data_IF_149782077625
#
_entry.id   IF_149782077625
#
_cell.length_a   1.000
_cell.length_b   1.000
_cell.length_c   1.000
_cell.angle_alpha   90.00
_cell.angle_beta   90.00
_cell.angle_gamma   90.00
#
_symmetry.space_group_name_H-M   'P 1'
#
loop_
_entity.id
_entity.type
_entity.pdbx_description
1 polymer ?
#
# COMPACT_ATOMS: atom_id res chain seq x y z
N UNK A 1 21.17 -29.29 -0.59
CA UNK A 1 21.81 -28.99 -1.35
C UNK A 1 21.12 -28.66 -2.97
N UNK A 2 20.82 -29.74 -3.32
CA UNK A 2 19.71 -29.39 -4.55
C UNK A 2 18.84 -28.64 -5.05
N UNK A 3 18.16 -28.93 -3.70
CA UNK A 3 16.83 -27.43 -4.20
C UNK A 3 16.99 -25.73 -4.28
N UNK A 4 18.46 -26.11 -3.07
CA UNK A 4 19.36 -24.23 -3.26
C UNK A 4 19.65 -24.00 -4.77
N UNK A 5 20.17 -25.25 -5.26
CA UNK A 5 20.94 -25.18 -6.54
C UNK A 5 19.33 -24.83 -7.99
N UNK A 6 18.59 -25.73 -7.58
CA UNK A 6 17.56 -25.73 -8.46
C UNK A 6 16.97 -24.05 -8.50
N UNK A 7 16.46 -23.45 -7.37
CA UNK A 7 16.25 -21.51 -6.89
C UNK A 7 16.93 -21.07 -7.54
N UNK A 8 18.47 -21.06 -7.38
CA UNK A 8 19.51 -20.01 -7.98
C UNK A 8 19.71 -20.45 -9.33
N UNK A 9 19.54 -21.66 -10.09
CA UNK A 9 19.11 -21.36 -11.56
C UNK A 9 17.69 -20.63 -12.33
N UNK A 10 16.68 -21.13 -11.65
CA UNK A 10 15.68 -19.78 -12.39
C UNK A 10 15.86 -19.10 -12.07
N UNK A 11 16.20 -18.41 -10.34
CA UNK A 11 16.09 -16.88 -10.24
C UNK A 11 17.08 -16.13 -10.95
N UNK A 12 18.49 -16.87 -11.21
CA UNK A 12 19.32 -16.23 -12.42
C UNK A 12 19.11 -15.94 -13.66
N UNK A 13 18.12 -17.16 -14.32
CA UNK A 13 17.80 -17.19 -15.58
C UNK A 13 16.52 -15.92 -15.78
N UNK A 14 16.02 -16.34 -14.75
CA UNK A 14 14.57 -15.71 -14.97
C UNK A 14 14.64 -14.31 -14.36
N UNK A 15 15.32 -13.84 -13.69
CA UNK A 15 15.15 -12.77 -12.79
C UNK A 15 16.58 -11.88 -12.58
N UNK A 16 17.44 -12.47 -12.29
CA UNK A 16 19.18 -11.48 -12.62
C UNK A 16 19.26 -11.40 -14.02
N UNK A 17 19.58 -12.20 -14.98
CA UNK A 17 20.08 -12.10 -16.16
C UNK A 17 18.99 -11.17 -17.16
N UNK A 18 17.70 -11.36 -16.81
CA UNK A 18 16.67 -9.95 -17.90
C UNK A 18 17.01 -8.54 -17.31
N UNK A 19 17.40 -8.71 -15.94
CA UNK A 19 17.84 -7.45 -15.39
C UNK A 19 19.21 -6.98 -15.32
N UNK A 20 19.90 -7.93 -15.43
CA UNK A 20 21.19 -6.95 -16.65
C UNK A 20 21.21 -6.41 -17.60
N UNK A 21 20.36 -7.86 -18.60
CA UNK A 21 20.60 -7.50 -19.72
C UNK A 21 20.08 -6.08 -20.33
N UNK A 22 18.56 -5.88 -19.57
CA UNK A 22 17.98 -4.64 -19.24
C UNK A 22 18.92 -3.46 -19.18
N UNK A 23 19.67 -3.30 -18.20
CA UNK A 23 20.77 -2.32 -17.10
C UNK A 23 21.48 -2.41 -18.47
N UNK A 24 22.10 -3.00 -19.44
CA UNK A 24 22.93 -3.06 -20.21
C UNK A 24 22.55 -2.24 -21.66
N UNK A 25 21.13 -2.46 -21.57
CA UNK A 25 20.57 -2.07 -22.69
C UNK A 25 19.65 -1.23 -22.51
N UNK A 26 19.57 -0.14 -21.46
CA UNK A 26 19.27 0.92 -21.32
C UNK A 26 20.10 2.02 -21.84
N UNK A 27 21.71 2.01 -21.72
CA UNK A 27 23.04 2.46 -22.43
C UNK A 27 23.37 2.28 -24.01
N UNK A 28 21.92 1.75 -24.35
CA UNK A 28 21.85 2.04 -26.20
C UNK A 28 21.01 2.59 -26.55
N UNK A 29 21.19 2.63 -27.80
CA UNK A 29 19.72 2.61 -28.15
C UNK A 29 19.48 2.13 -29.29
N UNK A 30 18.08 1.11 -29.40
CA UNK A 30 17.44 -0.10 -30.20
C UNK A 30 16.06 -0.12 -30.23
N UNK A 31 15.72 -0.32 -31.03
CA UNK A 31 14.83 -0.61 -32.11
C UNK A 31 13.90 -1.67 -32.16
N UNK A 32 14.44 -2.80 -31.83
CA UNK A 32 14.19 -4.06 -31.97
C UNK A 32 14.76 -4.59 -33.14
N UNK A 33 14.65 -4.30 -34.31
CA UNK A 33 14.60 -3.86 -35.67
C UNK A 33 16.48 -4.51 -36.41
N UNK A 34 17.34 -3.67 -35.38
CA UNK A 34 18.46 -3.25 -35.76
C UNK A 34 19.64 -3.73 -34.65
N UNK A 35 21.13 -4.17 -34.74
CA UNK A 35 21.31 -3.94 -33.78
C UNK A 35 21.85 -2.91 -32.64
N UNK A 36 21.72 -3.07 -31.48
CA UNK A 36 21.93 -1.87 -30.29
C UNK A 36 23.07 -1.79 -30.79
N UNK A 37 22.75 0.05 -30.40
CA UNK A 37 24.09 0.58 -30.59
C UNK A 37 24.53 1.45 -29.33
N UNK A 38 25.43 1.56 -28.85
CA UNK A 38 25.74 2.22 -27.47
C UNK A 38 25.48 3.68 -27.92
N UNK A 39 24.84 4.51 -26.75
CA UNK A 39 24.39 5.98 -27.00
C UNK A 39 24.95 6.54 -25.53
N UNK A 40 25.46 5.92 -24.73
CA UNK A 40 25.98 6.22 -23.44
C UNK A 40 24.80 6.57 -22.52
N UNK A 41 24.75 7.65 -22.31
CA UNK A 41 23.88 8.27 -21.04
C UNK A 41 22.24 8.98 -21.90
N UNK A 42 22.36 9.14 -23.23
CA UNK A 42 21.31 10.08 -23.73
C UNK A 42 20.07 9.54 -23.50
N UNK A 43 19.64 8.18 -23.15
CA UNK A 43 18.14 7.96 -22.49
C UNK A 43 18.01 8.23 -21.46
N UNK A 44 19.02 7.96 -20.32
CA UNK A 44 18.81 9.23 -19.19
C UNK A 44 18.53 10.34 -19.02
N UNK A 45 19.08 11.76 -19.89
CA UNK A 45 19.28 12.60 -20.49
C UNK A 45 17.59 13.27 -21.29
N UNK A 46 17.24 12.35 -22.24
CA UNK A 46 15.97 12.37 -22.43
C UNK A 46 15.05 11.87 -21.67
N UNK A 47 14.97 10.97 -20.50
CA UNK A 47 13.64 10.96 -19.70
C UNK A 47 14.26 12.10 -18.60
N UNK A 48 15.23 12.62 -18.23
CA UNK A 48 14.90 13.67 -17.28
C UNK A 48 15.26 15.02 -17.17
N UNK A 49 15.68 15.11 -18.16
CA UNK A 49 15.43 16.68 -19.29
C UNK A 49 14.22 17.03 -20.33
N UNK A 50 14.19 16.29 -21.22
CA UNK A 50 13.03 16.01 -22.67
C UNK A 50 11.97 15.86 -22.29
N UNK A 51 11.50 14.78 -21.46
CA UNK A 51 10.20 14.18 -21.35
C UNK A 51 9.49 14.37 -20.04
N UNK A 52 8.87 15.28 -20.76
CA UNK A 52 7.86 15.75 -19.19
C UNK A 52 6.85 15.25 -19.08
N UNK A 53 6.19 14.44 -19.58
CA UNK A 53 5.04 13.06 -19.03
C UNK A 53 5.78 12.22 -18.46
N UNK A 54 7.07 11.46 -18.41
CA UNK A 54 8.25 10.85 -17.21
C UNK A 54 8.03 11.38 -16.11
N UNK A 55 8.74 12.79 -16.40
CA UNK A 55 8.45 13.91 -15.26
C UNK A 55 7.44 13.61 -14.31
N UNK A 56 6.36 14.13 -15.01
CA UNK A 56 4.75 14.14 -14.22
C UNK A 56 4.44 12.52 -13.81
N UNK A 57 4.82 11.59 -14.72
CA UNK A 57 4.45 10.78 -13.96
C UNK A 57 5.41 9.92 -12.92
N UNK A 58 6.33 10.11 -12.70
CA UNK A 58 7.79 10.29 -11.76
C UNK A 58 6.99 11.22 -10.44
N UNK A 59 7.14 12.54 -10.49
CA UNK A 59 6.49 12.72 -9.70
C UNK A 59 4.88 12.64 -8.80
N UNK A 60 4.25 11.85 -9.46
CA UNK A 60 2.55 11.31 -9.63
C UNK A 60 3.23 10.21 -8.60
N UNK A 61 3.72 9.21 -8.79
CA UNK A 61 4.40 8.07 -8.17
C UNK A 61 4.81 7.85 -6.95
N UNK A 62 5.91 9.26 -6.96
CA UNK A 62 6.80 9.93 -5.65
C UNK A 62 5.53 9.95 -4.85
N UNK A 63 4.44 11.13 -4.82
CA UNK A 63 3.79 11.54 -4.15
C UNK A 63 2.61 10.34 -3.63
N UNK A 64 2.06 9.79 -4.57
CA UNK A 64 1.41 8.31 -3.88
C UNK A 64 2.43 7.74 -3.21
N UNK A 65 3.37 7.36 -3.36
CA UNK A 65 4.27 6.40 -2.64
C UNK A 65 4.53 7.02 -1.45
N UNK A 66 5.06 8.42 -0.97
CA UNK A 66 4.72 9.25 0.54
C UNK A 66 3.81 8.98 0.98
N UNK A 67 2.66 9.25 0.61
CA UNK A 67 1.39 9.41 1.02
C UNK A 67 0.60 7.87 1.60
N UNK A 68 0.55 6.80 0.65
CA UNK A 68 -0.24 5.77 0.56
C UNK A 68 0.57 4.75 1.56
N UNK A 69 2.20 4.69 1.44
CA UNK A 69 2.88 3.95 2.30
C UNK A 69 3.31 4.74 3.58
N UNK A 70 3.04 5.21 3.86
CA UNK A 70 3.14 5.83 5.49
C UNK A 70 1.68 6.06 6.14
N UNK A 71 1.24 6.28 5.24
CA UNK A 71 -0.58 6.51 6.32
C UNK A 71 -0.97 4.97 5.92
N UNK A 72 -1.17 4.08 5.27
CA UNK A 72 -1.79 2.48 5.19
C UNK A 72 -0.79 1.94 6.26
N UNK A 73 -0.08 2.24 6.27
CA UNK A 73 1.26 1.55 7.69
C UNK A 73 0.66 1.84 8.83
N UNK A 74 0.52 3.20 9.19
CA UNK A 74 0.45 4.07 10.67
C UNK A 74 -1.06 3.46 10.64
N UNK A 75 -1.96 3.44 9.90
CA UNK A 75 -3.26 3.38 9.67
C UNK A 75 -3.88 1.54 10.24
N UNK A 76 -3.03 1.03 9.69
CA UNK A 76 -2.58 -0.59 9.68
C UNK A 76 -2.67 -1.45 11.28
N UNK A 77 -1.50 -0.75 11.78
CA UNK A 77 -1.54 -0.18 13.06
C UNK A 77 -1.91 0.11 14.07
N UNK A 78 -2.80 1.39 13.87
CA UNK A 78 -3.77 1.77 14.49
C UNK A 78 -5.38 0.79 14.42
N UNK A 79 -5.35 0.67 13.45
CA UNK A 79 -6.44 -0.47 13.41
C UNK A 79 -6.45 -1.59 14.31
N UNK A 80 -5.56 -2.47 13.97
CA UNK A 80 -4.73 -3.47 14.47
C UNK A 80 -5.22 -3.17 16.22
N UNK A 81 -4.65 -2.75 16.65
CA UNK A 81 -4.60 -1.50 17.99
C UNK A 81 -5.41 -1.89 18.56
N UNK A 82 -6.72 -0.84 17.84
CA UNK A 82 -8.14 -1.13 18.00
C UNK A 82 -8.82 -2.20 18.64
N UNK A 83 -8.39 -3.73 17.31
CA UNK A 83 -8.88 -4.27 17.49
C UNK A 83 -8.50 -5.26 18.63
N UNK A 84 -7.53 -5.05 19.15
CA UNK A 84 -7.09 -5.95 20.08
C UNK A 84 -7.76 -5.24 21.30
N UNK A 85 -8.12 -4.17 21.26
CA UNK A 85 -8.96 -3.47 22.63
C UNK A 85 -10.30 -4.03 22.94
N UNK A 86 -10.91 -4.50 21.59
CA UNK A 86 -12.27 -4.95 21.73
C UNK A 86 -12.52 -6.65 22.33
N UNK A 87 -13.21 -6.94 22.53
CA UNK A 87 -13.61 -8.52 23.48
C UNK A 87 -13.22 -9.56 22.53
N UNK A 88 -12.53 -10.44 22.75
CA UNK A 88 -12.27 -12.13 22.01
C UNK A 88 -13.47 -12.34 21.48
N UNK A 89 -14.68 -12.37 21.80
CA UNK A 89 -16.11 -12.88 21.39
C UNK A 89 -16.57 -11.98 19.81
N UNK A 90 -16.32 -10.71 19.62
CA UNK A 90 -16.52 -9.90 18.06
C UNK A 90 -15.26 -9.79 17.63
N UNK A 91 -14.03 -9.78 17.99
CA UNK A 91 -12.79 -9.71 17.39
C UNK A 91 -12.88 -9.82 15.89
N UNK A 92 -12.89 -11.33 15.77
CA UNK A 92 -12.73 -11.93 14.34
C UNK A 92 -13.81 -11.74 13.34
N UNK A 93 -14.60 -10.55 13.74
CA UNK A 93 -15.98 -10.38 12.72
C UNK A 93 -15.20 -9.13 12.42
N UNK A 94 -14.76 -7.59 13.06
CA UNK A 94 -13.59 -6.76 12.84
C UNK A 94 -12.23 -6.84 12.20
N UNK A 95 -11.87 -7.85 12.23
CA UNK A 95 -10.50 -8.64 11.64
C UNK A 95 -11.05 -8.94 10.34
N UNK A 96 -12.01 -10.07 10.06
CA UNK A 96 -12.79 -10.05 8.63
C UNK A 96 -13.31 -8.61 8.21
N UNK A 97 -14.16 -8.31 9.06
CA UNK A 97 -14.25 -6.50 8.05
C UNK A 97 -13.01 -5.95 7.41
N UNK A 98 -12.08 -5.62 8.01
CA UNK A 98 -10.76 -4.90 7.64
C UNK A 98 -10.10 -5.88 6.68
N UNK A 99 -9.65 -7.16 7.18
CA UNK A 99 -9.23 -7.83 5.72
C UNK A 99 -9.88 -8.33 4.73
N UNK A 100 -11.89 -8.34 4.31
CA UNK A 100 -12.17 -8.01 3.30
C UNK A 100 -11.72 -7.67 2.24
N UNK A 101 -11.50 -6.42 1.97
CA UNK A 101 -10.51 -6.16 0.89
C UNK A 101 -9.46 -6.97 0.09
N UNK A 102 -8.65 -7.85 1.03
CA UNK A 102 -7.69 -8.48 0.11
C UNK A 102 -8.47 -9.74 0.20
N UNK A 103 -9.28 -10.32 0.48
CA UNK A 103 -10.04 -11.03 -0.10
C UNK A 103 -10.85 -11.28 -1.21
N UNK A 104 -11.28 -9.97 -1.80
CA UNK A 104 -11.51 -9.87 -3.03
C UNK A 104 -10.96 -9.50 -4.19
N UNK A 105 -11.31 -10.17 -5.36
CA UNK A 105 -10.33 -10.24 -6.48
C UNK A 105 -10.34 -8.50 -7.11
N UNK A 106 -9.28 -8.31 -7.38
CA UNK A 106 -9.09 -7.27 -7.74
C UNK A 106 -9.43 -5.96 -8.98
N UNK A 107 -10.15 -7.26 -9.79
CA UNK A 107 -11.12 -6.95 -10.96
C UNK A 107 -12.63 -6.82 -10.31
N UNK A 108 -13.14 -7.59 -9.49
CA UNK A 108 -14.24 -7.15 -8.89
C UNK A 108 -14.32 -5.80 -8.10
N UNK A 109 -13.31 -5.55 -7.42
CA UNK A 109 -13.28 -3.96 -6.36
C UNK A 109 -13.03 -3.17 -7.47
N UNK A 110 -12.19 -3.41 -8.77
CA UNK A 110 -11.95 -2.16 -9.68
C UNK A 110 -13.50 -1.63 -10.18
N UNK A 111 -14.17 -2.37 -10.37
CA UNK A 111 -15.80 -2.39 -11.07
C UNK A 111 -16.63 -1.72 -9.99
N UNK A 112 -16.60 -2.24 -8.12
CA UNK A 112 -17.17 -1.47 -7.32
C UNK A 112 -16.85 -0.10 -7.15
N UNK A 113 -15.17 0.02 -7.02
CA UNK A 113 -14.86 1.64 -7.12
C UNK A 113 -14.98 2.33 -8.20
N UNK A 114 -15.17 1.63 -9.55
CA UNK A 114 -15.60 2.58 -11.00
C UNK A 114 -17.33 2.84 -10.87
N UNK A 115 -18.21 2.10 -9.92
CA UNK A 115 -19.04 2.42 -10.52
C UNK A 115 -19.65 3.17 -8.81
N UNK A 116 -18.58 3.18 -7.69
CA UNK A 116 -18.77 4.39 -6.35
C UNK A 116 -18.34 5.71 -7.25
N UNK A 117 -17.20 5.89 -7.57
CA UNK A 117 -16.54 7.00 -8.49
C UNK A 117 -17.29 7.08 -9.21
N UNK A 118 -17.88 6.78 -9.52
CA UNK A 118 -18.58 6.91 -11.40
C UNK A 118 -18.93 8.72 -11.46
N UNK A 119 -18.68 8.86 -12.44
CA UNK A 119 -18.14 10.84 -12.95
C UNK A 119 -19.97 11.19 -13.07
N UNK A 120 -21.40 10.66 -13.65
CA UNK A 120 -22.33 10.96 -13.54
C UNK A 120 -23.25 11.00 -12.49
N UNK A 121 -24.67 11.15 -12.77
CA UNK A 121 -25.30 11.81 -11.21
C UNK A 121 -25.58 10.52 -10.94
N UNK A 122 -25.44 9.01 -11.32
CA UNK A 122 -26.18 7.86 -10.87
C UNK A 122 -24.73 7.49 -10.36
N UNK A 123 -23.44 7.47 -10.36
CA UNK A 123 -22.61 7.66 -9.47
C UNK A 123 -23.13 7.18 -7.72
N UNK A 124 -22.45 6.22 -7.40
CA UNK A 124 -22.87 6.57 -5.89
C UNK A 124 -22.83 7.68 -4.69
N UNK A 125 -21.22 7.92 -5.02
CA UNK A 125 -20.82 9.02 -4.07
C UNK A 125 -21.62 10.85 -4.68
N UNK A 126 -21.32 10.18 -6.18
CA UNK A 126 -22.45 12.17 -6.66
C UNK A 126 -23.65 12.04 -6.22
N UNK A 127 -24.42 10.91 -6.34
CA UNK A 127 -25.73 10.81 -6.26
C UNK A 127 -26.22 10.99 -4.44
N UNK A 128 -25.08 10.56 -3.51
CA UNK A 128 -25.33 10.84 -2.07
C UNK A 128 -24.90 12.56 -1.78
N UNK A 129 -23.98 12.98 -2.43
CA UNK A 129 -23.18 14.67 -2.21
C UNK A 129 -24.79 15.47 -2.91
N UNK A 130 -25.23 15.41 -4.12
CA UNK A 130 -26.31 16.03 -4.64
C UNK A 130 -27.36 15.66 -3.86
N UNK A 131 -27.88 14.63 -3.23
CA UNK A 131 -29.43 14.35 -1.84
C UNK A 131 -28.86 14.88 -1.05
N UNK A 132 -27.14 15.12 -0.31
CA UNK A 132 -27.22 16.08 0.75
C UNK A 132 -27.09 17.49 0.41
N UNK A 133 -27.20 17.94 -0.60
CA UNK A 133 -27.13 18.98 -1.17
C UNK A 133 -25.68 19.63 -0.88
N UNK A 134 -24.42 18.70 -1.25
CA UNK A 134 -22.99 19.42 -0.59
C UNK A 134 -22.44 20.22 -2.49
N UNK A 135 -23.19 19.34 -2.91
CA UNK A 135 -22.93 20.04 -4.81
C UNK A 135 -24.11 19.83 -5.22
N UNK A 136 -24.15 20.96 -6.61
CA UNK A 136 -25.16 21.23 -7.55
C UNK A 136 -24.57 19.92 -8.98
N UNK A 137 -23.45 20.04 -9.57
CA UNK A 137 -23.24 19.05 -10.43
C UNK A 137 -22.41 17.73 -9.94
N UNK A 138 -22.53 16.81 -10.76
CA UNK A 138 -21.84 15.58 -10.79
C UNK A 138 -19.92 16.23 -10.83
N UNK A 139 -19.48 15.43 -9.86
CA UNK A 139 -18.31 15.71 -9.60
C UNK A 139 -17.49 14.51 -11.17
N UNK A 140 -16.35 15.38 -11.87
CA UNK A 140 -16.01 14.16 -12.73
C UNK A 140 -14.54 13.49 -12.13
N UNK A 141 -14.83 12.40 -10.99
CA UNK A 141 -13.66 12.13 -10.27
C UNK A 141 -12.45 11.14 -10.79
N UNK A 142 -13.23 10.63 -12.21
CA UNK A 142 -12.15 9.49 -12.82
C UNK A 142 -11.41 10.56 -14.09
N UNK A 143 -11.93 11.33 -14.35
CA UNK A 143 -11.50 12.45 -15.55
C UNK A 143 -10.73 13.33 -15.09
N UNK A 144 -11.25 14.09 -14.29
CA UNK A 144 -10.50 15.77 -13.43
C UNK A 144 -9.20 15.41 -12.62
N UNK A 145 -7.98 15.88 -13.42
CA UNK A 145 -7.01 15.91 -12.99
C UNK A 145 -6.66 15.69 -11.45
N UNK A 146 -7.63 16.95 -10.64
CA UNK A 146 -7.42 17.47 -9.56
C UNK A 146 -8.02 16.23 -8.71
N UNK A 147 -9.09 15.59 -9.14
CA UNK A 147 -9.46 14.56 -8.21
C UNK A 147 -9.06 13.14 -8.89
N UNK A 148 -8.64 12.76 -9.78
CA UNK A 148 -8.41 11.48 -10.29
C UNK A 148 -7.01 10.90 -8.61
N UNK A 149 -6.31 11.54 -8.49
CA UNK A 149 -4.66 11.23 -7.95
C UNK A 149 -5.42 11.07 -6.44
N UNK A 150 -6.59 11.83 -5.49
CA UNK A 150 -7.06 11.31 -4.57
C UNK A 150 -7.85 10.50 -4.37
N UNK A 151 -8.44 10.12 -5.33
CA UNK A 151 -9.48 8.97 -5.46
C UNK A 151 -8.59 7.51 -5.12
N UNK A 152 -7.39 7.59 -6.43
CA UNK A 152 -6.48 6.34 -6.35
C UNK A 152 -5.96 6.32 -5.12
N UNK A 153 -5.62 7.44 -4.24
CA UNK A 153 -4.76 7.36 -3.18
C UNK A 153 -5.80 6.60 -2.03
N UNK A 154 -7.22 6.91 -2.05
CA UNK A 154 -8.21 6.37 -0.99
C UNK A 154 -8.49 5.22 -1.59
N UNK A 155 -8.76 4.60 -2.65
CA UNK A 155 -8.60 3.08 -3.29
C UNK A 155 -7.30 2.53 -2.81
N UNK A 156 -6.35 3.02 -2.71
CA UNK A 156 -4.74 2.17 -2.35
C UNK A 156 -4.98 2.21 -1.06
N UNK A 157 -5.04 3.58 -0.12
CA UNK A 157 -5.32 2.83 1.20
C UNK A 157 -6.19 2.42 2.13
N UNK A 158 -7.64 2.15 1.44
CA UNK A 158 -8.36 0.77 1.54
C UNK A 158 -8.36 -0.36 1.21
N UNK A 159 -7.68 -0.60 0.30
CA UNK A 159 -6.90 -1.85 -0.33
C UNK A 159 -5.44 -2.22 0.34
N UNK A 160 -4.69 -1.53 1.06
CA UNK A 160 -3.51 -1.71 1.43
C UNK A 160 -3.40 -2.76 2.82
N UNK A 161 -4.87 -2.35 4.02
CA UNK A 161 -5.30 -2.70 5.01
C UNK A 161 -5.46 -4.43 4.39
N UNK A 162 -4.14 -5.00 4.67
CA UNK A 162 -4.56 -6.32 3.90
C UNK A 162 -3.60 -7.00 5.00
N UNK A 163 -2.22 -7.81 4.24
CA UNK A 163 -1.00 -8.68 5.18
C UNK A 163 -0.30 -7.85 6.03
N UNK A 164 -0.35 -6.50 6.04
CA UNK A 164 0.19 -5.62 7.10
C UNK A 164 -0.37 -5.56 8.65
N UNK A 165 -1.58 -5.42 8.33
CA UNK A 165 -3.09 -5.39 9.30
C UNK A 165 -2.91 -7.31 10.17
N UNK A 166 -2.87 -8.00 9.40
CA UNK A 166 -2.62 -9.36 10.28
C UNK A 166 -1.87 -9.73 10.65
N UNK A 167 -0.63 -9.26 10.52
CA UNK A 167 1.03 -9.28 10.94
C UNK A 167 0.52 -8.50 11.88
N UNK A 168 -0.03 -7.34 12.13
CA UNK A 168 -0.26 -6.38 13.44
C UNK A 168 -1.02 -6.95 14.40
N UNK A 169 -2.03 -7.51 13.54
CA UNK A 169 -3.06 -7.64 15.08
C UNK A 169 -2.50 -9.85 15.84
N UNK A 170 -1.19 -10.52 14.59
CA UNK A 170 -0.94 -11.74 15.46
C UNK A 170 0.01 -10.80 16.25
N UNK A 171 0.83 -9.82 16.14
CA UNK A 171 2.01 -9.27 16.77
C UNK A 171 1.21 -9.01 18.40
N UNK A 172 0.41 -8.43 18.35
CA UNK A 172 -0.61 -7.66 19.48
C UNK A 172 -1.07 -8.82 20.06
N UNK A 173 -1.71 -9.99 19.19
CA UNK A 173 -1.59 -11.22 20.95
C UNK A 173 -0.67 -12.34 21.22
N UNK A 174 0.66 -12.03 20.87
CA UNK A 174 1.99 -12.53 21.04
C UNK A 174 2.49 -11.93 22.70
N UNK A 175 1.89 -10.48 22.93
CA UNK A 175 2.29 -9.36 23.89
C UNK A 175 1.70 -10.13 25.06
N UNK A 176 2.50 -10.64 26.02
CA UNK A 176 2.08 -11.02 27.81
C UNK A 176 1.47 -10.38 28.58
N UNK A 177 0.79 -11.26 28.99
CA UNK A 177 -0.21 -9.97 29.71
C UNK A 177 0.08 -9.55 31.36
N UNK A 178 1.00 -10.00 31.31
CA UNK A 178 1.91 -9.99 32.65
C UNK A 178 2.66 -8.60 32.70
N UNK A 179 3.35 -8.43 31.10
CA UNK A 179 3.95 -6.88 30.77
C UNK A 179 2.91 -5.63 30.95
N UNK A 180 1.67 -5.98 30.53
CA UNK A 180 1.05 -4.62 31.19
C UNK A 180 0.41 -4.65 32.58
N UNK A 181 0.86 -5.49 33.55
CA UNK A 181 -0.04 -5.81 34.86
C UNK A 181 1.74 -5.02 35.66
N UNK A 182 2.65 -5.66 34.94
CA UNK A 182 3.97 -4.82 34.98
C UNK A 182 4.07 -3.55 35.15
N UNK A 183 3.66 -3.03 33.73
CA UNK A 183 3.41 -1.63 33.34
C UNK A 183 2.73 -0.83 34.12
N UNK A 184 1.77 -1.42 34.37
CA UNK A 184 0.45 -0.63 35.40
C UNK A 184 1.06 -0.75 36.95
N UNK A 185 1.84 -1.09 37.59
CA UNK A 185 2.42 -0.91 38.91
C UNK A 185 3.65 -0.01 38.78
N UNK A 186 4.20 0.02 37.70
CA UNK A 186 5.54 1.19 37.13
C UNK A 186 4.80 2.43 36.91
N UNK A 187 3.67 2.87 36.91
CA UNK A 187 2.19 3.88 36.83
C UNK A 187 1.80 4.19 35.14
N UNK A 188 2.23 3.10 34.22
CA UNK A 188 1.53 2.86 33.36
C UNK A 188 -0.19 2.87 32.96
N UNK A 189 -0.73 3.95 33.06
CA UNK A 189 -2.14 3.48 33.22
C UNK A 189 -2.70 3.92 31.99
N UNK A 190 -2.51 4.74 31.26
CA UNK A 190 -3.19 5.32 29.96
C UNK A 190 -3.02 4.35 28.91
N UNK A 191 -4.27 3.93 27.99
CA UNK A 191 -4.10 3.04 26.95
C UNK A 191 -2.99 3.91 26.07
N UNK A 192 -3.08 5.03 25.71
CA UNK A 192 -1.61 5.00 24.79
C UNK A 192 -0.56 5.10 25.52
N UNK A 193 -0.18 5.39 26.62
CA UNK A 193 0.94 4.87 27.32
C UNK A 193 1.67 3.23 27.09
N UNK A 194 0.25 2.63 27.26
CA UNK A 194 0.68 1.33 27.32
C UNK A 194 0.86 0.59 25.51
N UNK A 195 0.14 1.78 24.55
CA UNK A 195 0.71 1.46 23.19
C UNK A 195 2.39 1.67 23.24
N UNK A 196 2.73 2.49 23.40
CA UNK A 196 4.23 3.23 23.23
C UNK A 196 5.09 2.51 24.11
N UNK A 197 4.90 2.09 25.42
CA UNK A 197 5.82 1.20 26.13
C UNK A 197 5.64 -0.19 26.17
N UNK A 198 4.34 -0.64 26.34
CA UNK A 198 4.61 -2.14 25.78
C UNK A 198 4.37 -2.70 25.02
N UNK A 199 3.06 -2.18 23.94
CA UNK A 199 2.71 -2.75 22.65
C UNK A 199 4.22 -2.51 21.32
N UNK A 200 4.21 -1.47 21.26
CA UNK A 200 5.62 -0.84 20.26
C UNK A 200 6.64 -1.69 20.00
N UNK A 201 7.00 -1.56 21.41
CA UNK A 201 8.84 -2.36 22.01
C UNK A 201 8.49 -4.22 21.37
N UNK A 202 7.20 -4.85 22.03
CA UNK A 202 7.00 -5.97 22.09
C UNK A 202 7.11 -6.74 20.50
N UNK A 203 5.64 -5.25 19.22
CA UNK A 203 5.61 -5.61 18.15
C UNK A 203 6.64 -5.52 17.18
N UNK A 204 7.80 -4.94 17.54
CA UNK A 204 8.97 -4.30 16.34
C UNK A 204 9.14 -5.10 15.51
N UNK A 205 9.05 -6.61 15.91
CA UNK A 205 9.43 -7.75 14.58
C UNK A 205 8.17 -7.17 13.48
N UNK A 206 7.22 -6.91 14.12
CA UNK A 206 6.20 -7.16 13.24
C UNK A 206 5.96 -5.97 12.40
N UNK A 207 6.59 -4.76 13.09
CA UNK A 207 6.69 -3.57 12.42
C UNK A 207 8.13 -3.57 11.42
N UNK A 208 8.90 -4.07 11.76
CA UNK A 208 10.06 -4.28 10.61
C UNK A 208 9.75 -5.25 9.54
N UNK A 209 8.54 -6.29 9.74
CA UNK A 209 8.33 -7.08 9.18
C UNK A 209 7.09 -6.04 7.80
N UNK A 210 6.17 -5.77 8.64
CA UNK A 210 5.75 -4.62 7.55
C UNK A 210 6.08 -3.40 7.08
N UNK A 211 7.07 -2.75 7.19
CA UNK A 211 7.87 -2.05 6.74
C UNK A 211 8.53 -2.27 4.92
N UNK A 212 8.70 -3.62 5.59
CA UNK A 212 9.77 -4.14 4.31
C UNK A 212 8.47 -4.36 3.18
N UNK A 213 7.61 -5.00 3.48
CA UNK A 213 6.64 -5.69 2.36
C UNK A 213 5.67 -4.70 1.89
#
# INVERSE_FOLDING_TARGET
>A
MYFVYCFLIIFITFSLLPLLASLGLSFTYWNIFEDPVFNGLENYVYLFVDDALFLKAFTNTLTYAVIVGPVSYIASYFFAWFINQVPDKVRPIYVLAFYAPALTSGVAMAVVWAVMFSNDSTGYLNSLLLNLGLIYEPIQWLQDVNYIMPVVIIVALWSSLSTQFLSFVAGFRGVDRELYDAASVDGVTSRFQKLLYVDVPQTMPQLLFAAVI
#
